data_IF_310621409377
#
_entry.id   IF_310621409377
#
_cell.length_a   1.000
_cell.length_b   1.000
_cell.length_c   1.000
_cell.angle_alpha   90.00
_cell.angle_beta   90.00
_cell.angle_gamma   90.00
#
_symmetry.space_group_name_H-M   'P 1'
#
loop_
_entity.id
_entity.type
_entity.pdbx_description
1 polymer ?
#
# COMPACT_ATOMS: atom_id res chain seq x y z
N UNK A 1 16.41 -19.54 60.97
CA UNK A 1 16.78 -19.11 59.26
C UNK A 1 15.55 -18.20 59.12
N UNK A 2 15.93 -16.90 58.52
CA UNK A 2 15.13 -16.11 58.20
C UNK A 2 15.00 -16.09 56.72
N UNK A 3 13.92 -16.20 55.87
CA UNK A 3 13.31 -16.07 54.65
C UNK A 3 13.67 -14.59 54.12
N UNK A 4 14.56 -13.99 53.41
CA UNK A 4 14.26 -12.58 52.93
C UNK A 4 13.28 -13.09 51.78
N UNK A 5 12.49 -11.61 51.66
CA UNK A 5 11.95 -11.44 50.65
C UNK A 5 12.54 -11.13 49.48
N UNK A 6 12.65 -11.40 48.10
CA UNK A 6 12.96 -10.98 47.20
C UNK A 6 12.12 -10.04 46.59
N UNK A 7 12.80 -8.71 46.45
CA UNK A 7 12.30 -7.49 45.70
C UNK A 7 11.76 -7.84 44.43
N UNK A 8 10.57 -7.74 43.86
CA UNK A 8 10.27 -7.38 42.76
C UNK A 8 10.60 -6.44 41.97
N UNK A 9 11.71 -6.05 41.19
CA UNK A 9 12.21 -5.20 40.63
C UNK A 9 10.90 -5.16 39.26
N UNK A 10 10.17 -4.67 39.14
CA UNK A 10 9.34 -3.83 37.74
C UNK A 10 10.27 -2.86 37.14
N UNK A 11 10.95 -4.09 36.22
CA UNK A 11 11.79 -3.23 34.81
C UNK A 11 10.42 -2.65 34.07
N UNK A 12 10.62 -1.60 34.20
CA UNK A 12 9.57 -0.81 33.07
C UNK A 12 9.76 -0.96 31.91
N UNK A 13 9.31 -2.12 30.76
CA UNK A 13 9.13 -2.08 29.26
C UNK A 13 8.97 -0.51 28.51
N UNK A 14 9.52 0.08 28.50
CA UNK A 14 9.70 1.22 27.42
C UNK A 14 10.07 0.75 26.35
N UNK A 15 8.33 0.52 26.03
CA UNK A 15 8.00 0.14 24.10
C UNK A 15 8.08 1.15 23.92
N UNK A 16 9.39 1.48 23.17
CA UNK A 16 9.54 2.42 21.92
C UNK A 16 9.26 1.67 20.58
N UNK A 17 8.12 1.38 20.21
CA UNK A 17 7.93 0.95 19.11
C UNK A 17 8.91 1.09 17.50
N UNK A 18 9.48 0.01 17.71
CA UNK A 18 10.47 -0.09 16.36
C UNK A 18 10.36 0.34 15.56
N UNK A 19 11.46 1.31 14.76
CA UNK A 19 11.31 2.36 13.63
C UNK A 19 11.09 1.58 12.56
N UNK A 20 9.96 2.02 11.33
CA UNK A 20 9.60 1.33 10.16
C UNK A 20 10.61 1.83 9.12
N UNK A 21 11.37 1.06 8.51
CA UNK A 21 12.36 1.28 7.93
C UNK A 21 12.15 1.55 6.47
N UNK A 22 12.53 1.87 5.30
CA UNK A 22 11.92 1.62 3.88
C UNK A 22 13.35 2.07 2.90
N UNK A 23 13.74 1.23 1.96
CA UNK A 23 14.52 1.13 1.18
C UNK A 23 14.57 2.19 0.58
N UNK A 24 15.71 2.99 0.60
CA UNK A 24 15.69 4.13 -0.26
C UNK A 24 16.65 3.82 -1.67
N UNK A 25 16.15 4.14 -3.03
CA UNK A 25 16.50 3.92 -4.27
C UNK A 25 16.90 4.73 -5.25
N UNK A 26 17.95 5.01 -6.30
CA UNK A 26 18.41 5.52 -7.14
C UNK A 26 17.18 5.54 -8.51
N UNK A 27 17.08 6.28 -9.14
CA UNK A 27 16.33 6.14 -10.65
C UNK A 27 16.31 5.04 -11.28
N UNK A 28 17.13 4.05 -11.06
CA UNK A 28 17.18 2.62 -12.03
C UNK A 28 16.53 1.61 -11.12
N UNK A 29 16.51 1.82 -9.48
CA UNK A 29 15.78 1.30 -8.56
C UNK A 29 16.70 0.11 -7.91
N UNK A 30 17.95 0.41 -8.05
CA UNK A 30 19.10 -0.14 -7.02
C UNK A 30 18.67 -0.14 -5.72
N UNK A 31 19.20 -0.33 -4.79
CA UNK A 31 19.17 -0.10 -3.33
C UNK A 31 20.19 1.05 -2.80
N UNK A 32 20.37 2.33 -2.29
CA UNK A 32 21.38 2.78 -1.96
C UNK A 32 21.50 3.17 -0.37
N UNK A 33 20.42 2.54 0.12
CA UNK A 33 20.51 3.19 1.70
C UNK A 33 19.47 2.65 2.55
N UNK A 34 18.39 3.10 3.60
CA UNK A 34 17.79 2.94 4.17
C UNK A 34 17.31 4.42 5.19
N UNK A 35 16.02 4.20 4.91
CA UNK A 35 16.02 5.75 5.81
C UNK A 35 14.53 5.47 7.26
N UNK A 36 13.85 5.91 7.52
CA UNK A 36 12.66 5.79 8.67
C UNK A 36 11.61 6.61 7.88
N UNK A 37 10.59 5.53 8.22
CA UNK A 37 9.11 6.06 7.22
C UNK A 37 8.92 7.32 6.72
N UNK A 38 8.71 8.05 8.22
CA UNK A 38 8.18 9.72 8.07
C UNK A 38 9.14 10.45 7.72
N UNK A 39 10.61 10.08 8.17
CA UNK A 39 11.60 11.26 7.42
C UNK A 39 12.05 10.72 5.71
N UNK A 40 11.59 9.30 5.07
CA UNK A 40 11.51 9.04 3.64
C UNK A 40 10.21 9.96 2.54
N UNK A 41 9.35 10.53 3.92
CA UNK A 41 8.23 11.13 3.17
C UNK A 41 8.08 12.78 3.17
N UNK A 42 9.01 12.88 4.52
CA UNK A 42 9.22 14.71 4.85
C UNK A 42 9.95 15.13 3.84
N UNK A 43 9.66 16.63 3.21
CA UNK A 43 10.28 17.18 2.05
C UNK A 43 11.71 17.40 2.25
N UNK A 44 12.34 17.00 0.97
CA UNK A 44 11.75 17.44 -0.23
C UNK A 44 11.30 15.88 -1.07
N UNK A 45 11.17 14.56 -0.02
CA UNK A 45 10.81 13.50 -0.35
C UNK A 45 12.39 12.66 -0.39
N UNK A 46 12.14 11.46 -0.56
CA UNK A 46 13.82 10.65 -0.77
C UNK A 46 12.95 9.48 -1.50
N UNK A 47 13.77 9.27 -2.49
CA UNK A 47 13.09 7.95 -3.46
C UNK A 47 13.35 7.19 -2.66
N UNK A 48 12.52 6.23 -2.78
CA UNK A 48 12.11 5.20 -1.73
C UNK A 48 11.55 4.29 -2.69
N UNK A 49 11.58 2.71 -1.93
CA UNK A 49 10.97 1.28 -2.82
C UNK A 49 9.46 1.42 -2.43
N UNK A 50 8.19 0.94 -3.19
CA UNK A 50 7.35 0.78 -2.79
C UNK A 50 6.20 -0.33 -3.66
N UNK A 51 5.00 -0.55 -3.58
CA UNK A 51 4.68 -1.35 -4.04
C UNK A 51 2.78 -0.94 -4.24
N UNK A 52 2.32 -1.41 -5.62
CA UNK A 52 0.74 -1.00 -5.64
C UNK A 52 0.01 -2.02 -6.41
N UNK A 53 -0.75 -2.69 -5.50
CA UNK A 53 -1.60 -3.60 -6.14
C UNK A 53 -2.97 -3.55 -6.43
N UNK A 54 -3.23 -4.00 -7.92
CA UNK A 54 -4.59 -4.47 -8.39
C UNK A 54 -5.71 -5.42 -8.41
N UNK A 55 -6.05 -5.65 -7.31
CA UNK A 55 -7.44 -7.26 -7.45
C UNK A 55 -8.47 -6.70 -8.18
N UNK A 56 -8.78 -7.84 -8.90
CA UNK A 56 -9.82 -7.82 -9.51
C UNK A 56 -11.06 -9.30 -9.25
N UNK A 57 -11.78 -8.96 -9.58
CA UNK A 57 -13.25 -9.69 -9.18
C UNK A 57 -13.45 -10.66 -10.34
N UNK A 58 -14.44 -11.31 -10.74
CA UNK A 58 -14.74 -12.66 -11.74
C UNK A 58 -15.36 -11.75 -12.81
N UNK A 59 -15.71 -10.85 -12.64
CA UNK A 59 -16.45 -9.55 -13.38
C UNK A 59 -16.07 -8.50 -13.74
N UNK A 60 -14.37 -8.59 -13.70
CA UNK A 60 -13.56 -7.38 -14.37
C UNK A 60 -13.64 -6.48 -13.27
N UNK A 61 -14.26 -6.59 -12.21
CA UNK A 61 -14.20 -5.04 -11.61
C UNK A 61 -13.44 -4.84 -10.01
N UNK A 62 -12.33 -3.65 -10.22
CA UNK A 62 -11.54 -3.51 -9.66
C UNK A 62 -12.22 -3.28 -7.76
N UNK A 63 -11.07 -4.21 -7.09
CA UNK A 63 -11.32 -3.50 -5.69
C UNK A 63 -10.53 -2.42 -5.43
N UNK A 64 -11.23 -1.29 -4.85
CA UNK A 64 -10.79 -0.28 -3.98
C UNK A 64 -10.94 -0.39 -2.77
N UNK A 65 -10.27 0.23 -2.16
CA UNK A 65 -9.89 0.44 -0.39
C UNK A 65 -10.08 1.64 -0.04
N UNK A 66 -10.90 2.46 0.99
CA UNK A 66 -10.67 3.09 1.71
C UNK A 66 -9.60 3.31 3.05
N UNK A 67 -8.91 3.97 2.89
CA UNK A 67 -7.60 4.26 3.74
C UNK A 67 -8.27 4.44 5.20
N UNK A 68 -8.10 3.99 6.32
CA UNK A 68 -8.98 3.95 7.83
C UNK A 68 -8.46 5.70 7.93
N UNK A 69 -9.65 6.17 8.63
CA UNK A 69 -9.04 7.55 9.05
C UNK A 69 -7.77 7.63 9.97
N UNK A 70 -7.58 6.61 10.71
CA UNK A 70 -6.32 7.28 11.90
C UNK A 70 -4.99 6.89 11.36
N UNK A 71 -4.80 6.40 9.82
CA UNK A 71 -3.46 6.80 9.16
C UNK A 71 -2.80 7.80 9.16
N UNK A 72 -1.71 8.00 9.46
CA UNK A 72 -0.93 9.60 9.19
C UNK A 72 -0.80 9.97 8.07
N UNK A 73 -1.00 8.88 7.11
CA UNK A 73 -0.84 9.73 5.73
C UNK A 73 -2.21 9.31 4.70
N UNK A 74 -2.77 10.30 4.11
CA UNK A 74 -3.96 10.35 3.09
C UNK A 74 -4.75 9.79 3.86
N UNK A 75 -5.12 10.32 5.48
CA UNK A 75 -6.27 9.39 5.72
C UNK A 75 -8.21 9.42 5.13
N UNK A 76 -8.56 8.64 5.22
CA UNK A 76 -9.87 8.38 4.77
C UNK A 76 -10.50 8.85 3.00
N UNK A 77 -9.12 9.00 2.20
CA UNK A 77 -9.81 8.58 0.75
C UNK A 77 -9.38 7.38 0.44
N UNK A 78 -10.15 7.39 -1.31
CA UNK A 78 -9.79 6.35 -2.01
C UNK A 78 -8.99 6.33 -2.24
N UNK A 79 -8.08 4.52 -3.01
CA UNK A 79 -7.17 3.63 -3.71
C UNK A 79 -7.21 2.95 -3.98
N UNK A 80 -6.53 2.22 -4.90
CA UNK A 80 -6.16 1.11 -5.35
C UNK A 80 -6.34 0.23 -4.51
N UNK A 81 -6.46 -1.32 -5.04
CA UNK A 81 -6.74 -2.33 -3.49
C UNK A 81 -5.54 -2.31 -1.97
N UNK A 82 -4.26 -2.20 -2.54
CA UNK A 82 -3.26 -2.17 -1.38
C UNK A 82 -2.05 -1.70 -2.02
N UNK A 83 -1.50 -1.01 -0.85
CA UNK A 83 -0.35 -0.20 -1.11
C UNK A 83 0.64 -0.01 0.33
N UNK A 84 1.67 0.13 -0.27
CA UNK A 84 2.79 0.19 0.86
C UNK A 84 4.05 -0.18 0.74
N UNK A 85 4.92 -0.38 1.60
CA UNK A 85 6.72 -0.67 1.27
C UNK A 85 7.17 -2.07 1.69
N UNK A 86 7.51 -2.66 0.70
CA UNK A 86 9.03 -3.71 1.37
C UNK A 86 9.65 -3.30 2.34
N UNK A 87 9.79 -4.11 3.49
CA UNK A 87 11.00 -3.88 4.35
C UNK A 87 12.27 -3.97 3.70
N UNK A 88 13.54 -3.85 4.11
CA UNK A 88 14.92 -3.67 3.83
C UNK A 88 15.26 -5.65 3.59
N UNK A 89 15.73 -5.56 2.10
CA UNK A 89 15.51 -6.60 1.40
C UNK A 89 14.54 -7.64 1.29
N UNK A 90 13.25 -7.06 1.31
CA UNK A 90 12.12 -7.67 1.40
C UNK A 90 11.73 -7.62 -0.43
N UNK A 91 11.79 -8.67 -1.06
CA UNK A 91 10.97 -8.89 -2.78
C UNK A 91 9.83 -7.68 -2.38
N UNK A 92 9.54 -6.95 -3.26
CA UNK A 92 8.01 -5.85 -3.66
C UNK A 92 6.65 -7.10 -3.90
N UNK A 93 6.93 -8.29 -4.58
CA UNK A 93 5.66 -9.29 -4.62
C UNK A 93 5.70 -10.05 -3.08
N UNK A 94 6.55 -10.07 -2.06
CA UNK A 94 6.05 -11.01 -0.83
C UNK A 94 5.56 -9.64 -0.14
N UNK A 95 6.39 -8.27 -0.20
CA UNK A 95 5.87 -6.96 0.91
C UNK A 95 4.14 -7.03 0.00
N UNK A 96 3.87 -7.13 -1.24
CA UNK A 96 2.31 -7.08 -1.81
C UNK A 96 1.64 -7.85 -1.22
N UNK A 97 1.92 -9.37 -1.53
CA UNK A 97 0.88 -10.43 -0.94
C UNK A 97 1.19 -10.09 0.70
N UNK A 98 2.13 -10.00 1.52
CA UNK A 98 1.75 -9.79 2.64
C UNK A 98 0.92 -8.87 3.19
N UNK A 99 0.86 -7.49 2.79
CA UNK A 99 0.14 -6.37 2.79
C UNK A 99 -1.10 -6.83 2.99
N UNK A 100 -1.30 -6.84 1.44
CA UNK A 100 -2.92 -7.80 1.38
C UNK A 100 -3.46 -8.24 1.82
N UNK A 101 -2.54 -9.18 2.57
CA UNK A 101 -3.08 -10.47 3.51
C UNK A 101 -3.49 -9.26 5.15
N UNK A 102 -2.26 -8.80 5.49
CA UNK A 102 -2.45 -8.05 6.47
C UNK A 102 -3.85 -7.11 6.53
N UNK A 103 -3.72 -6.31 5.41
CA UNK A 103 -4.90 -5.07 4.94
C UNK A 103 -6.59 -5.65 4.87
N UNK A 104 -6.53 -6.64 4.15
CA UNK A 104 -8.26 -6.99 3.73
C UNK A 104 -7.86 -8.67 4.19
N UNK A 105 -7.24 -9.39 4.65
CA UNK A 105 -7.64 -10.53 5.18
C UNK A 105 -7.68 -11.65 4.13
N UNK A 106 -7.08 -11.43 2.88
CA UNK A 106 -6.89 -12.13 2.03
C UNK A 106 -5.64 -12.47 1.44
N UNK A 107 -5.51 -13.79 0.48
CA UNK A 107 -4.51 -14.04 -0.24
C UNK A 107 -4.83 -13.91 -2.07
N UNK A 108 -4.37 -13.42 -2.54
CA UNK A 108 -4.81 -13.26 -3.98
C UNK A 108 -4.55 -14.81 -4.78
N UNK A 109 -5.73 -15.24 -5.52
CA UNK A 109 -5.75 -16.41 -6.39
C UNK A 109 -5.11 -16.27 -7.22
N UNK A 110 -4.32 -15.03 -7.85
CA UNK A 110 -3.60 -14.77 -9.23
C UNK A 110 -3.16 -14.07 -8.69
N UNK A 111 -1.77 -13.69 -8.95
CA UNK A 111 -0.96 -11.62 -8.27
C UNK A 111 0.36 -11.90 -9.16
N UNK A 112 0.46 -11.15 -10.51
CA UNK A 112 1.64 -11.19 -11.32
C UNK A 112 2.26 -9.48 -11.34
N UNK A 113 3.14 -9.49 -11.94
CA UNK A 113 3.71 -8.12 -12.14
C UNK A 113 3.04 -7.68 -13.17
N UNK A 114 3.29 -6.10 -12.87
CA UNK A 114 2.61 -5.59 -13.57
C UNK A 114 3.29 -4.40 -14.02
N UNK A 115 4.66 -4.17 -14.12
CA UNK A 115 6.10 -3.19 -14.75
C UNK A 115 6.13 -2.20 -13.31
N UNK A 116 6.72 -1.30 -13.23
CA UNK A 116 7.24 -0.03 -12.85
C UNK A 116 6.96 1.18 -12.87
N UNK A 117 6.16 1.86 -11.98
CA UNK A 117 6.52 3.45 -12.49
C UNK A 117 7.21 4.02 -11.08
N UNK A 118 8.39 5.54 -11.88
CA UNK A 118 8.47 6.30 -10.71
C UNK A 118 7.38 7.32 -10.49
N UNK A 119 7.38 8.54 -9.26
CA UNK A 119 6.69 9.68 -9.15
C UNK A 119 7.28 10.24 -8.27
N UNK A 120 6.67 11.68 -8.10
CA UNK A 120 7.12 12.14 -7.34
C UNK A 120 5.61 13.30 -6.90
N UNK A 121 4.91 12.95 -5.73
CA UNK A 121 3.63 13.46 -5.86
C UNK A 121 3.76 14.21 -4.29
N UNK A 122 4.00 15.55 -4.10
CA UNK A 122 3.87 16.12 -2.63
C UNK A 122 2.28 16.16 -2.42
N UNK A 123 1.43 16.04 -1.55
CA UNK A 123 0.48 16.10 -0.49
C UNK A 123 0.50 17.72 -0.05
N UNK A 124 -0.21 18.53 -0.25
CA UNK A 124 -0.54 20.10 0.48
C UNK A 124 -1.20 19.49 1.51
N UNK A 125 -1.93 18.54 1.58
CA UNK A 125 -2.48 18.67 2.76
C UNK A 125 -1.81 17.92 4.03
N UNK A 126 -0.94 17.06 4.17
CA UNK A 126 -0.21 16.75 4.86
C UNK A 126 1.38 17.68 4.92
N UNK A 127 1.39 18.02 4.05
CA UNK A 127 3.11 18.69 3.95
C UNK A 127 4.06 17.42 4.02
N UNK A 128 3.49 15.89 3.21
CA UNK A 128 4.57 15.08 3.17
C UNK A 128 4.69 14.67 1.55
N UNK A 129 5.47 13.81 1.35
CA UNK A 129 5.92 13.91 -0.10
C UNK A 129 6.18 12.21 -0.35
N UNK A 130 5.00 11.49 -1.15
CA UNK A 130 5.64 10.70 -2.06
C UNK A 130 6.11 10.16 -3.03
N UNK A 131 7.36 10.08 -3.12
CA UNK A 131 8.35 9.95 -3.84
C UNK A 131 9.14 8.28 -4.07
N UNK A 132 8.68 8.21 -4.87
CA UNK A 132 8.68 6.24 -5.00
C UNK A 132 9.05 5.68 -6.02
N UNK A 133 9.86 4.64 -6.19
CA UNK A 133 10.14 3.47 -6.94
C UNK A 133 8.98 2.97 -6.84
N UNK A 134 7.61 2.58 -7.53
CA UNK A 134 6.51 1.83 -7.38
C UNK A 134 6.10 0.27 -7.96
N UNK A 135 6.19 -0.51 -7.86
CA UNK A 135 6.30 -2.06 -8.00
C UNK A 135 4.80 -2.50 -8.23
N UNK A 136 4.24 -2.69 -9.90
CA UNK A 136 3.35 -2.64 -9.49
C UNK A 136 2.71 -4.02 -9.66
N UNK A 137 1.42 -4.48 -8.86
CA UNK A 137 1.08 -5.97 -9.48
C UNK A 137 -0.28 -6.25 -9.76
N UNK A 138 -1.08 -6.55 -10.38
CA UNK A 138 -2.36 -7.51 -11.03
C UNK A 138 -2.83 -8.44 -10.50
N UNK A 139 -3.91 -8.73 -10.06
CA UNK A 139 -4.60 -9.63 -9.70
C UNK A 139 -5.68 -10.77 -9.82
N UNK A 140 -6.00 -11.16 -9.15
CA UNK A 140 -7.54 -11.48 -9.03
C UNK A 140 -7.41 -12.19 -7.09
N UNK A 141 -9.08 -11.47 -6.93
CA UNK A 141 -10.02 -11.93 -5.59
C UNK A 141 -10.84 -12.74 -5.88
N UNK A 142 -10.94 -14.13 -5.37
CA UNK A 142 -11.87 -15.05 -5.37
C UNK A 142 -12.83 -15.06 -3.42
N UNK A 143 -12.23 -14.68 -2.91
CA UNK A 143 -12.23 -15.25 -1.23
C UNK A 143 -13.52 -13.91 -0.89
N UNK A 144 -13.99 -14.15 -0.04
CA UNK A 144 -14.71 -12.74 0.76
C UNK A 144 -13.30 -12.32 1.52
N UNK A 145 -13.33 -10.79 1.47
CA UNK A 145 -12.45 -9.76 2.11
C UNK A 145 -12.83 -9.97 3.63
N UNK A 146 -11.92 -9.84 4.66
CA UNK A 146 -11.91 -9.55 6.00
C UNK A 146 -11.13 -8.19 6.58
N UNK A 147 -11.74 -7.25 6.01
CA UNK A 147 -10.31 -5.57 6.19
C UNK A 147 -10.41 -5.44 7.56
N UNK A 148 -8.72 -5.18 8.15
CA UNK A 148 -8.41 -4.53 9.40
C UNK A 148 -9.01 -3.57 9.32
N UNK A 149 -9.77 -2.75 10.37
CA UNK A 149 -10.59 -1.19 10.22
C UNK A 149 -9.14 -0.38 10.99
N UNK A 150 -7.91 -0.92 11.24
CA UNK A 150 -6.94 0.23 11.56
C UNK A 150 -6.52 0.62 10.55
N UNK A 151 -6.69 -0.17 8.94
CA UNK A 151 -6.05 0.04 8.01
C UNK A 151 -6.84 0.66 6.87
N UNK A 152 -7.76 -0.25 6.52
CA UNK A 152 -8.96 -0.21 5.96
C UNK A 152 -10.88 0.28 6.63
N UNK A 153 -10.85 1.54 5.91
CA UNK A 153 -12.24 1.86 6.38
C UNK A 153 -13.48 1.10 5.76
N UNK A 154 -13.42 1.59 4.27
CA UNK A 154 -14.10 0.50 3.36
C UNK A 154 -13.96 0.08 2.18
N UNK A 155 -14.46 -0.62 1.47
CA UNK A 155 -14.09 -1.51 0.34
C UNK A 155 -15.04 -1.57 -0.83
N UNK A 156 -14.61 -1.40 -2.33
CA UNK A 156 -15.45 -1.14 -2.98
C UNK A 156 -15.23 -1.84 -4.33
N UNK A 157 -15.75 -3.10 -4.89
CA UNK A 157 -15.41 -3.16 -6.41
C UNK A 157 -16.42 -2.33 -7.53
N UNK A 158 -15.85 -1.64 -8.33
CA UNK A 158 -15.86 -0.73 -9.25
C UNK A 158 -15.65 -1.38 -10.52
N UNK A 159 -17.07 -1.19 -11.63
CA UNK A 159 -16.45 -1.10 -13.55
C UNK A 159 -15.68 0.13 -13.60
N UNK A 160 -14.93 0.37 -14.87
CA UNK A 160 -14.38 1.56 -15.24
C UNK A 160 -15.29 2.87 -14.72
N UNK A 161 -16.73 2.78 -15.58
CA UNK A 161 -17.63 3.90 -15.62
C UNK A 161 -18.13 4.10 -14.17
N UNK A 162 -17.90 2.96 -12.98
CA UNK A 162 -18.11 3.22 -11.83
C UNK A 162 -17.23 3.99 -11.04
N UNK A 163 -15.32 3.84 -11.65
CA UNK A 163 -14.74 4.17 -11.38
C UNK A 163 -14.52 6.07 -11.93
N UNK A 164 -14.96 6.31 -12.97
CA UNK A 164 -14.70 7.99 -13.37
C UNK A 164 -15.67 8.18 -12.42
N UNK A 165 -16.95 7.63 -12.39
CA UNK A 165 -18.13 8.79 -11.77
C UNK A 165 -17.49 8.65 -10.07
N UNK A 166 -16.79 8.17 -9.50
CA UNK A 166 -16.20 7.93 -8.13
C UNK A 166 -15.18 8.46 -7.52
N UNK A 167 -13.98 8.81 -8.94
CA UNK A 167 -13.10 9.53 -8.90
C UNK A 167 -13.58 11.61 -9.28
N UNK A 168 -14.88 11.57 -9.45
CA UNK A 168 -14.75 13.07 -9.88
C UNK A 168 -16.32 13.14 -8.38
N UNK A 169 -16.19 12.84 -7.71
CA UNK A 169 -17.34 13.33 -6.34
C UNK A 169 -16.48 12.43 -4.86
N UNK A 170 -15.29 11.83 -5.22
CA UNK A 170 -14.82 11.16 -3.85
C UNK A 170 -13.55 11.87 -4.09
N UNK A 171 -12.57 12.06 -2.75
CA UNK A 171 -11.18 12.33 -2.77
C UNK A 171 -10.20 10.64 -3.08
N UNK A 172 -9.37 10.72 -4.06
CA UNK A 172 -8.85 9.63 -3.88
C UNK A 172 -7.05 9.94 -3.86
N UNK A 173 -6.36 9.00 -3.52
CA UNK A 173 -4.80 8.95 -2.79
C UNK A 173 -4.57 9.97 -4.29
N UNK A 174 -3.03 10.59 -4.34
CA UNK A 174 -2.88 11.64 -5.35
C UNK A 174 -1.96 10.52 -6.43
N UNK A 175 -1.06 9.68 -6.12
CA UNK A 175 -0.82 8.58 -6.89
C UNK A 175 -1.96 7.68 -7.32
N UNK A 176 -3.22 7.83 -6.87
CA UNK A 176 -3.37 6.19 -7.61
C UNK A 176 -3.80 6.49 -9.19
N UNK A 177 -4.31 7.43 -9.57
CA UNK A 177 -4.01 7.27 -11.27
C UNK A 177 -2.84 7.23 -12.00
N UNK A 178 -1.84 7.33 -11.32
CA UNK A 178 -0.28 7.26 -11.90
C UNK A 178 -0.02 5.98 -11.85
N UNK A 179 -0.51 4.97 -11.11
CA UNK A 179 -0.21 3.99 -10.95
C UNK A 179 -0.88 2.87 -11.84
N UNK A 180 -2.54 3.40 -11.45
CA UNK A 180 -3.76 2.72 -12.70
C UNK A 180 -3.26 2.89 -13.85
N UNK A 181 -2.73 3.88 -14.56
CA UNK A 181 -2.40 4.14 -15.90
C UNK A 181 -0.79 3.14 -16.26
N UNK A 182 -0.34 3.42 -15.59
CA UNK A 182 1.25 2.35 -15.41
C UNK A 182 0.75 0.91 -15.59
N UNK A 183 -0.29 0.91 -14.81
CA UNK A 183 -0.97 -0.80 -14.68
C UNK A 183 -1.92 -1.32 -15.80
N UNK A 184 -2.12 -0.30 -16.28
CA UNK A 184 -3.27 -0.54 -17.68
C UNK A 184 -3.29 -1.64 -18.50
N UNK A 185 -1.69 -1.87 -19.32
CA UNK A 185 -1.35 -3.09 -20.16
C UNK A 185 -1.80 -4.20 -19.59
N UNK A 186 -1.17 -4.50 -17.93
CA UNK A 186 -1.52 -5.61 -17.43
C UNK A 186 -2.89 -5.77 -16.94
N UNK A 187 -3.12 -5.11 -16.91
CA UNK A 187 -4.68 -4.72 -16.18
C UNK A 187 -5.66 -5.32 -17.17
N UNK A 188 -5.40 -4.95 -18.61
CA UNK A 188 -6.58 -5.88 -20.01
C UNK A 188 -6.13 -7.33 -20.38
N UNK A 189 -4.86 -7.58 -19.99
CA UNK A 189 -4.29 -8.81 -20.42
C UNK A 189 -5.07 -9.74 -19.17
N UNK A 190 -5.18 -9.13 -18.10
CA UNK A 190 -5.89 -10.09 -16.33
C UNK A 190 -7.19 -9.83 -17.32
N UNK A 191 -8.13 -8.68 -17.30
CA UNK A 191 -9.73 -8.78 -17.42
C UNK A 191 -10.09 -9.13 -18.81
N UNK A 192 -9.54 -9.25 -19.60
CA UNK A 192 -9.72 -9.31 -21.32
C UNK A 192 -10.21 -7.79 -21.56
N UNK A 193 -10.60 -7.39 -23.48
CA UNK A 193 -10.90 -6.66 -23.46
C UNK A 193 -12.38 -6.13 -23.20
N UNK A 194 -13.31 -7.32 -22.62
CA UNK A 194 -14.91 -6.71 -22.66
C UNK A 194 -14.91 -5.87 -21.30
N UNK A 195 -14.40 -5.65 -20.26
CA UNK A 195 -13.99 -5.47 -19.01
C UNK A 195 -14.01 -3.83 -19.32
N UNK A 196 -13.40 -3.73 -20.15
CA UNK A 196 -13.22 -2.13 -20.60
C UNK A 196 -12.43 -0.78 -19.71
N UNK A 197 -11.39 -1.93 -19.41
CA UNK A 197 -9.92 -1.20 -18.32
C UNK A 197 -8.78 -0.68 -19.46
#
# INVERSE_FOLDING_TARGET
MPITPATATHGASDGTAEAILLELVDEDGVTIGTAEKLAAHQPPGQLHRAFSVFLFDERGRLLLQQRALGKYHSPGVWSNTCCGHPYPGEAPFAAAARRTFEELGISPSLLAEAGTVRYNHPDPASGLVEQEYNHLFVGMVQSPLRPDPAEVASTVFVTPAELARRHAQDTFSSWFMTVLDAARPAVRELTGPSAGW
#
